data_IF_923440462491
#
_entry.id   IF_923440462491
#
_cell.length_a   1.000
_cell.length_b   1.000
_cell.length_c   1.000
_cell.angle_alpha   90.00
_cell.angle_beta   90.00
_cell.angle_gamma   90.00
#
_symmetry.space_group_name_H-M   'P 1'
#
loop_
_entity.id
_entity.type
_entity.pdbx_description
1 polymer ?
#
# COMPACT_ATOMS: atom_id res chain seq x y z
N UNK A 1 -8.25 -2.26 -13.96
CA UNK A 1 -7.97 -2.03 -12.11
C UNK A 1 -6.32 -2.29 -12.08
N UNK A 2 -6.23 -1.22 -10.92
CA UNK A 2 -4.79 -1.68 -10.50
C UNK A 2 -4.98 -2.18 -9.57
N UNK A 3 -4.00 -2.90 -8.62
CA UNK A 3 -4.05 -4.32 -7.55
C UNK A 3 -3.27 -4.00 -6.63
N UNK A 4 -3.36 -2.81 -5.74
CA UNK A 4 -2.24 -2.90 -4.39
C UNK A 4 -2.05 -3.84 -3.25
N UNK A 5 -1.09 -4.35 -2.87
CA UNK A 5 -1.01 -5.27 -2.32
C UNK A 5 -0.77 -5.21 -0.30
N UNK A 6 -1.00 -5.89 0.03
CA UNK A 6 -1.10 -5.66 1.95
C UNK A 6 0.74 -5.80 1.96
N UNK A 7 1.06 -5.47 2.98
CA UNK A 7 2.29 -5.53 4.18
C UNK A 7 2.56 -6.99 3.66
N UNK A 8 3.94 -7.10 3.62
CA UNK A 8 4.41 -8.35 3.20
C UNK A 8 3.74 -9.88 2.04
N UNK A 9 2.55 -8.90 1.57
CA UNK A 9 2.07 -9.38 0.18
C UNK A 9 3.13 -9.31 -1.24
N UNK A 10 3.17 -10.44 -1.73
CA UNK A 10 3.62 -10.56 -2.87
C UNK A 10 2.74 -10.60 -3.52
N UNK A 11 2.97 -10.31 -5.23
CA UNK A 11 1.90 -9.81 -5.93
C UNK A 11 1.36 -11.22 -6.17
N UNK A 12 1.86 -12.37 -6.01
CA UNK A 12 1.18 -13.80 -6.09
C UNK A 12 -0.40 -13.90 -5.30
N UNK A 13 0.00 -13.23 -4.36
CA UNK A 13 -1.08 -13.23 -3.38
C UNK A 13 -2.52 -12.57 -4.16
N UNK A 14 -2.52 -11.71 -4.84
CA UNK A 14 -3.61 -10.63 -5.83
C UNK A 14 -4.22 -11.73 -6.45
N UNK A 15 -3.37 -13.30 -7.20
CA UNK A 15 -3.84 -13.54 -8.38
C UNK A 15 -5.32 -14.02 -8.31
N UNK A 16 -5.84 -14.91 -7.23
CA UNK A 16 -7.57 -15.02 -7.18
C UNK A 16 -8.32 -14.02 -7.71
N UNK A 17 -8.36 -12.81 -6.66
CA UNK A 17 -8.95 -11.91 -6.88
C UNK A 17 -9.08 -11.36 -8.65
N UNK A 18 -7.22 -11.55 -9.17
CA UNK A 18 -7.32 -10.15 -10.20
C UNK A 18 -7.57 -11.41 -11.44
N UNK A 19 -7.54 -12.78 -11.25
CA UNK A 19 -7.77 -13.29 -12.18
C UNK A 19 -9.89 -13.40 -12.18
N UNK A 20 -10.26 -13.56 -11.12
CA UNK A 20 -11.82 -12.90 -11.12
C UNK A 20 -12.10 -11.47 -11.48
N UNK A 21 -11.34 -10.73 -11.44
CA UNK A 21 -11.60 -9.00 -12.06
C UNK A 21 -11.59 -9.91 -13.94
N UNK A 22 -10.48 -10.25 -14.31
CA UNK A 22 -9.89 -10.24 -15.65
C UNK A 22 -11.05 -11.00 -16.39
N UNK A 23 -11.55 -12.16 -15.71
CA UNK A 23 -12.69 -12.64 -16.12
C UNK A 23 -14.10 -12.35 -16.27
N UNK A 24 -14.46 -10.91 -15.40
CA UNK A 24 -15.38 -10.22 -15.79
C UNK A 24 -14.59 -8.87 -16.68
N UNK A 25 -14.13 -8.89 -17.39
CA UNK A 25 -13.75 -8.18 -18.62
C UNK A 25 -12.54 -6.72 -17.99
N UNK A 26 -12.15 -7.13 -17.45
CA UNK A 26 -10.74 -5.99 -16.15
C UNK A 26 -9.55 -6.16 -17.04
N UNK A 27 -8.87 -4.91 -17.54
CA UNK A 27 -7.40 -5.30 -17.55
C UNK A 27 -7.04 -5.32 -15.94
N UNK A 28 -5.93 -5.84 -15.42
CA UNK A 28 -5.50 -5.88 -14.75
C UNK A 28 -3.66 -6.10 -14.23
N UNK A 29 -3.78 -4.97 -13.62
CA UNK A 29 -1.88 -4.47 -13.32
C UNK A 29 -1.96 -4.98 -11.82
N UNK A 30 -0.83 -6.12 -11.58
CA UNK A 30 -0.45 -6.38 -10.23
C UNK A 30 1.09 -5.90 -10.45
N UNK A 31 1.65 -5.35 -9.27
CA UNK A 31 2.66 -4.64 -9.11
C UNK A 31 3.80 -5.09 -8.00
N UNK A 32 4.74 -4.87 -7.73
CA UNK A 32 5.07 -4.72 -6.41
C UNK A 32 6.35 -3.61 -5.68
N UNK A 33 5.78 -2.89 -4.79
CA UNK A 33 6.96 -2.30 -4.12
C UNK A 33 8.16 -2.33 -4.07
N UNK A 34 9.16 -1.28 -3.68
CA UNK A 34 10.68 -1.19 -3.74
C UNK A 34 10.24 -2.08 -2.04
N UNK A 35 11.51 -2.59 -1.90
CA UNK A 35 11.48 -3.10 -0.68
C UNK A 35 11.07 -4.90 -0.75
N UNK A 36 10.43 -5.44 -1.83
CA UNK A 36 9.97 -6.52 -1.65
C UNK A 36 10.51 -7.70 -2.80
N UNK A 37 10.69 -8.91 -2.52
CA UNK A 37 11.38 -10.11 -4.02
C UNK A 37 10.74 -9.35 -5.05
N UNK A 38 12.04 -9.48 -6.00
CA UNK A 38 11.31 -9.10 -7.40
C UNK A 38 11.01 -7.65 -7.54
N UNK A 39 11.68 -6.48 -6.73
CA UNK A 39 11.57 -5.11 -6.89
C UNK A 39 13.40 -4.49 -5.92
N UNK A 40 13.24 -3.57 -6.74
CA UNK A 40 14.41 -2.94 -5.97
C UNK A 40 14.44 -2.54 -4.37
N UNK A 41 15.77 -2.52 -3.94
CA UNK A 41 15.61 -2.21 -2.56
C UNK A 41 15.27 -1.05 -1.97
N UNK A 42 14.39 -0.97 -1.06
CA UNK A 42 14.15 0.16 -0.77
C UNK A 42 13.95 -0.38 1.06
N UNK A 43 14.02 1.05 2.19
CA UNK A 43 12.77 0.91 3.40
C UNK A 43 11.52 0.93 3.12
N UNK A 44 10.76 0.06 3.78
CA UNK A 44 9.07 -0.08 3.77
C UNK A 44 8.73 0.99 4.96
N UNK A 45 7.82 2.25 4.11
CA UNK A 45 7.03 3.32 4.68
C UNK A 45 5.82 3.23 5.35
N UNK A 46 5.20 1.62 5.10
CA UNK A 46 3.94 1.61 5.17
C UNK A 46 2.44 2.68 4.29
N UNK A 47 2.90 2.84 3.47
CA UNK A 47 1.79 3.75 2.47
C UNK A 47 2.23 5.29 1.98
N UNK A 48 3.71 5.78 2.87
CA UNK A 48 3.93 6.93 2.55
C UNK A 48 4.42 7.14 1.09
N UNK A 49 6.21 6.27 0.95
CA UNK A 49 6.57 6.23 -0.07
C UNK A 49 6.16 5.78 -0.95
N UNK A 50 5.49 4.19 -0.32
CA UNK A 50 4.81 3.37 -1.51
C UNK A 50 3.41 3.71 -2.67
N UNK A 51 3.27 4.78 -2.18
CA UNK A 51 2.02 5.81 -2.98
C UNK A 51 3.06 5.96 -4.60
N UNK A 52 4.16 6.30 -4.15
CA UNK A 52 5.15 6.72 -5.45
C UNK A 52 5.38 5.43 -6.59
N UNK A 53 4.98 4.65 -5.91
CA UNK A 53 4.92 2.99 -7.04
C UNK A 53 3.39 2.78 -7.39
N UNK A 54 2.60 3.40 -6.67
CA UNK A 54 0.71 2.83 -7.31
C UNK A 54 0.88 4.57 -8.64
N UNK A 55 1.52 5.79 -8.56
CA UNK A 55 1.63 6.38 -9.19
C UNK A 55 1.87 6.26 -10.41
N UNK A 56 3.66 5.75 -10.55
CA UNK A 56 4.56 5.16 -11.72
C UNK A 56 3.76 3.87 -12.46
N UNK A 57 2.23 3.53 -11.56
CA UNK A 57 1.75 2.34 -12.36
C UNK A 57 0.52 2.74 -12.93
N UNK A 58 -0.17 4.33 -12.46
CA UNK A 58 -0.58 4.77 -13.11
C UNK A 58 -0.34 5.26 -14.69
N UNK A 59 0.11 5.75 -14.18
CA UNK A 59 1.21 6.59 -15.31
C UNK A 59 1.48 5.74 -16.76
N UNK A 60 1.64 4.57 -15.93
CA UNK A 60 2.08 3.33 -17.01
C UNK A 60 1.11 3.14 -17.80
N UNK A 61 -0.52 2.79 -16.82
CA UNK A 61 -1.35 2.19 -17.50
C UNK A 61 -2.86 3.08 -18.44
N UNK A 62 -1.90 4.45 -17.60
CA UNK A 62 -2.14 5.78 -18.93
C UNK A 62 -1.33 5.95 -20.19
N UNK A 63 0.24 5.60 -20.46
CA UNK A 63 0.64 5.84 -21.27
C UNK A 63 0.37 4.67 -21.88
N UNK A 64 0.09 3.34 -21.75
CA UNK A 64 -0.08 2.18 -22.23
C UNK A 64 -1.73 2.47 -23.49
N UNK A 65 -2.83 2.91 -22.39
CA UNK A 65 -4.20 2.94 -22.69
C UNK A 65 -4.42 4.05 -22.32
N UNK A 66 -4.24 5.74 -23.39
CA UNK A 66 -4.80 6.72 -23.01
C UNK A 66 -6.15 7.18 -22.40
N UNK A 67 -7.17 6.27 -22.99
CA UNK A 67 -8.64 6.45 -22.17
C UNK A 67 -8.74 5.55 -20.90
N UNK A 68 -7.49 5.19 -20.07
CA UNK A 68 -8.23 4.03 -19.80
C UNK A 68 -8.78 4.34 -18.35
N UNK A 69 -10.14 3.61 -18.32
CA UNK A 69 -10.72 4.08 -16.82
C UNK A 69 -10.08 3.50 -15.89
N UNK A 70 -9.23 4.28 -14.83
CA UNK A 70 -8.76 3.80 -13.66
C UNK A 70 -9.08 3.56 -12.30
N UNK A 71 -9.39 2.16 -12.13
CA UNK A 71 -10.31 1.72 -10.51
C UNK A 71 -8.70 1.20 -9.92
N UNK A 72 -8.87 0.93 -8.26
CA UNK A 72 -8.03 0.78 -7.78
C UNK A 72 -8.54 0.32 -6.52
N UNK A 73 -7.89 -1.18 -6.30
CA UNK A 73 -8.26 -2.11 -5.35
C UNK A 73 -6.80 -2.21 -4.51
N UNK A 74 -7.26 -2.31 -3.26
CA UNK A 74 -6.09 -2.54 -1.60
C UNK A 74 -6.15 -3.55 -0.88
N UNK A 75 -5.44 -4.05 -0.28
CA UNK A 75 -5.45 -4.55 0.66
C UNK A 75 -4.31 -4.11 2.03
N UNK A 76 -4.97 -4.50 3.22
CA UNK A 76 -4.04 -3.47 4.07
C UNK A 76 -3.27 -2.18 3.75
N UNK A 77 -1.70 -2.03 4.38
CA UNK A 77 -1.14 -0.99 3.63
C UNK A 77 -1.43 -0.91 2.25
N UNK A 78 -1.60 -1.72 0.73
CA UNK A 78 -2.30 -1.23 -0.26
C UNK A 78 -3.24 -0.66 -0.23
N UNK A 79 -4.50 -0.77 0.91
CA UNK A 79 -5.46 0.06 1.10
C UNK A 79 -4.83 1.45 1.03
N UNK A 80 -4.17 1.41 2.34
CA UNK A 80 -3.86 2.46 2.57
C UNK A 80 -3.00 3.52 1.10
N UNK A 81 -2.31 2.64 0.16
CA UNK A 81 -1.77 3.27 -0.93
C UNK A 81 -2.62 3.99 -1.52
N UNK A 82 -3.19 2.66 -2.01
CA UNK A 82 -4.90 3.20 -2.90
C UNK A 82 -5.60 4.43 -3.21
N UNK A 83 -5.79 4.73 -1.36
CA UNK A 83 -6.48 5.77 -0.54
C UNK A 83 -6.15 6.96 -0.63
N UNK A 84 -4.62 7.03 -0.56
CA UNK A 84 -2.97 8.10 -1.18
C UNK A 84 -3.09 8.27 -2.58
N UNK A 85 -3.39 7.32 -2.78
CA UNK A 85 -2.90 7.70 -4.79
C UNK A 85 -4.42 8.29 -5.05
N UNK A 86 -5.47 7.59 -5.05
CA UNK A 86 -6.45 8.13 -5.30
C UNK A 86 -6.79 9.76 -4.92
N UNK A 87 -6.51 10.23 -3.71
CA UNK A 87 -6.37 11.72 -3.65
C UNK A 87 -5.58 12.32 -4.15
N UNK A 88 -4.67 12.37 -4.51
CA UNK A 88 -3.61 13.13 -5.81
C UNK A 88 -4.59 12.54 -7.40
N UNK A 89 -5.13 11.48 -7.80
CA UNK A 89 -5.00 11.23 -9.16
C UNK A 89 -6.90 11.47 -9.17
N UNK A 90 -7.54 12.79 -9.76
CA UNK A 90 -8.86 13.13 -10.02
C UNK A 90 -9.24 12.37 -11.04
N UNK A 91 -8.63 10.86 -11.77
CA UNK A 91 -9.20 10.68 -12.57
C UNK A 91 -9.15 9.05 -12.53
N UNK A 92 -9.27 8.27 -10.71
CA UNK A 92 -9.68 7.52 -10.14
C UNK A 92 -11.39 7.27 -10.45
N UNK A 93 -11.53 6.33 -11.16
CA UNK A 93 -12.93 6.28 -11.39
C UNK A 93 -13.61 4.76 -9.81
N UNK A 94 -12.24 4.42 -9.43
CA UNK A 94 -13.33 3.65 -8.62
C UNK A 94 -11.98 2.82 -7.36
N UNK A 95 -12.69 3.09 -6.00
CA UNK A 95 -11.77 2.51 -5.10
C UNK A 95 -12.31 1.85 -4.38
N UNK A 96 -11.48 0.47 -4.10
CA UNK A 96 -11.97 -0.73 -3.31
C UNK A 96 -10.98 -1.06 -2.05
N UNK A 97 -11.10 -0.36 -1.16
CA UNK A 97 -10.08 -0.76 0.30
C UNK A 97 -10.55 -1.78 1.27
N UNK A 98 -9.66 -2.90 1.00
CA UNK A 98 -9.92 -3.94 2.04
C UNK A 98 -9.20 -3.53 3.62
N UNK A 99 -9.80 -3.60 4.22
CA UNK A 99 -9.18 -3.68 6.03
C UNK A 99 -7.95 -2.16 5.84
N UNK A 100 -8.34 -1.05 5.36
CA UNK A 100 -7.15 0.10 5.77
C UNK A 100 -7.09 0.33 7.16
N UNK A 101 -6.32 1.24 7.22
CA UNK A 101 -5.67 1.70 8.82
C UNK A 101 -5.79 3.16 8.89
N UNK A 102 -6.63 3.54 10.01
CA UNK A 102 -6.83 5.47 9.68
C UNK A 102 -5.20 5.87 10.31
N UNK A 103 -4.72 5.15 11.28
CA UNK A 103 -3.21 5.51 12.07
C UNK A 103 -2.17 4.51 12.15
N UNK A 104 -1.95 4.47 11.38
CA UNK A 104 -0.37 3.27 11.71
C UNK A 104 0.48 3.17 12.70
N UNK A 105 0.24 4.54 13.46
CA UNK A 105 0.96 4.42 15.55
C UNK A 105 -0.03 3.78 15.78
N UNK A 106 -1.21 4.00 15.96
CA UNK A 106 -2.34 3.10 16.90
C UNK A 106 -2.21 1.35 16.42
N UNK A 107 -2.23 1.26 15.05
CA UNK A 107 -1.75 -0.28 14.75
C UNK A 107 -0.30 -0.98 15.40
N UNK A 108 0.46 0.01 15.28
CA UNK A 108 1.75 -0.81 16.03
C UNK A 108 1.51 -0.92 17.82
N UNK A 109 1.17 0.28 17.84
CA UNK A 109 0.79 -0.06 19.56
C UNK A 109 -0.14 -0.91 20.24
N UNK A 110 -0.94 -1.34 19.52
CA UNK A 110 -2.22 -2.33 19.38
C UNK A 110 -1.09 -3.73 19.19
N UNK A 111 -0.41 -3.91 18.15
CA UNK A 111 0.22 -5.21 18.07
C UNK A 111 0.98 -5.50 18.88
N UNK A 112 2.00 -4.34 19.45
CA UNK A 112 2.80 -4.49 20.81
C UNK A 112 2.23 -4.88 21.65
N UNK A 113 1.09 -4.65 22.05
CA UNK A 113 0.13 -4.77 23.41
C UNK A 113 0.24 -6.26 23.36
N UNK A 114 -0.39 -6.33 22.27
CA UNK A 114 -1.01 -7.93 21.56
C UNK A 114 -0.14 -8.87 21.82
N UNK A 115 0.85 -8.78 20.82
CA UNK A 115 1.97 -9.80 20.69
C UNK A 115 3.10 -9.74 21.84
N UNK A 116 3.86 -8.36 22.13
CA UNK A 116 4.69 -8.68 22.86
C UNK A 116 4.43 -8.47 24.90
N UNK A 117 3.19 -8.19 25.07
CA UNK A 117 2.72 -7.97 26.06
C UNK A 117 3.64 -6.65 26.53
N UNK A 118 4.31 -5.68 26.18
CA UNK A 118 4.83 -4.70 27.06
C UNK A 118 4.07 -3.23 26.58
N UNK A 119 4.46 -2.46 27.42
CA UNK A 119 3.55 -0.46 27.49
C UNK A 119 3.89 -0.64 26.05
N UNK A 120 2.63 -0.39 24.91
CA UNK A 120 3.02 -0.16 23.81
C UNK A 120 3.49 1.27 23.25
N UNK A 121 3.06 2.52 24.11
CA UNK A 121 3.71 3.55 23.66
C UNK A 121 4.87 4.03 23.40
N UNK A 122 5.99 3.82 24.55
CA UNK A 122 7.09 3.88 24.92
C UNK A 122 8.09 2.86 24.01
N UNK A 123 7.38 1.63 23.52
CA UNK A 123 8.13 1.02 22.84
C UNK A 123 8.09 1.77 21.02
N UNK A 124 6.63 1.82 20.95
CA UNK A 124 6.58 2.26 19.53
C UNK A 124 6.86 3.72 18.99
N UNK A 125 7.03 4.56 20.38
CA UNK A 125 8.08 5.75 20.19
C UNK A 125 9.58 5.35 19.80
N UNK A 126 10.12 4.57 20.59
CA UNK A 126 11.84 4.16 19.78
C UNK A 126 11.84 3.52 18.82
N UNK A 127 10.88 2.81 18.24
CA UNK A 127 10.49 2.36 17.16
C UNK A 127 10.79 3.61 15.86
N UNK A 128 9.08 4.69 16.01
CA UNK A 128 9.24 5.69 15.50
C UNK A 128 10.50 6.62 15.29
N UNK A 129 11.54 6.71 16.67
CA UNK A 129 12.35 7.58 16.11
C UNK A 129 13.36 6.19 15.24
N UNK A 130 13.50 5.48 15.35
CA UNK A 130 14.62 4.61 14.79
C UNK A 130 13.86 4.44 13.03
N UNK A 131 12.76 4.55 13.05
CA UNK A 131 11.84 4.65 11.77
C UNK A 131 12.61 5.63 11.50
N UNK A 132 12.57 6.92 12.22
CA UNK A 132 12.54 7.96 11.22
C UNK A 132 14.03 8.60 10.70
N UNK A 133 14.57 7.32 11.46
CA UNK A 133 15.86 7.66 11.14
C UNK A 133 16.38 6.67 9.98
N UNK A 134 15.89 5.06 9.73
CA UNK A 134 15.71 4.49 8.70
C UNK A 134 15.24 4.84 7.34
N UNK A 135 14.02 5.61 7.45
CA UNK A 135 13.21 5.52 6.37
C UNK A 135 13.23 7.36 5.81
N UNK A 136 13.80 8.21 6.64
CA UNK A 136 13.63 9.78 6.72
C UNK A 136 12.21 10.14 7.31
N UNK A 137 11.09 9.37 7.35
CA UNK A 137 9.68 9.05 7.76
C UNK A 137 9.32 9.61 8.96
N UNK A 138 8.50 10.21 9.24
CA UNK A 138 7.89 10.32 11.10
C UNK A 138 6.70 9.51 10.60
N UNK A 139 6.12 9.00 12.02
CA UNK A 139 5.03 8.27 12.43
C UNK A 139 4.24 9.41 12.76
N UNK A 140 2.88 9.94 12.28
CA UNK A 140 2.39 11.01 12.46
C UNK A 140 1.42 10.63 13.66
N UNK A 141 0.89 11.56 15.30
CA UNK A 141 0.64 11.41 15.80
C UNK A 141 -1.02 11.27 15.03
#
# INVERSE_FOLDING_TARGET
MIVSGGHKGQRQGSLGISAGLWRKGFNVILYSYRGWPGSDRAPITFGIKEVLELEAVIAFARKRIPKARIGLLGYSMGAVVALLGAAGEPGVQALVLDSPFSDLRTVLEDNVRRSIKLPGAPVVWLAGLLFRLRTGCRLSQ
#
